data_IF_514386956689
#
_entry.id   IF_514386956689
#
_cell.length_a   1.000
_cell.length_b   1.000
_cell.length_c   1.000
_cell.angle_alpha   90.00
_cell.angle_beta   90.00
_cell.angle_gamma   90.00
#
_symmetry.space_group_name_H-M   'P 1'
#
loop_
_entity.id
_entity.type
_entity.pdbx_description
1 polymer ?
#
# COMPACT_ATOMS: atom_id res chain seq x y z
N UNK A 1 12.36 -7.18 -25.01
CA UNK A 1 12.19 -7.69 -23.62
C UNK A 1 11.77 -6.94 -22.41
N UNK A 2 11.14 -7.58 -21.84
CA UNK A 2 10.62 -6.87 -20.37
C UNK A 2 11.65 -6.43 -19.31
N UNK A 3 11.89 -5.34 -18.67
CA UNK A 3 13.18 -5.51 -17.88
C UNK A 3 12.54 -6.06 -16.30
N UNK A 4 13.28 -6.59 -15.75
CA UNK A 4 12.68 -7.11 -13.93
C UNK A 4 11.81 -6.03 -13.19
N UNK A 5 12.60 -4.78 -13.67
CA UNK A 5 11.66 -3.71 -12.48
C UNK A 5 10.65 -3.61 -13.64
N UNK A 6 10.15 -3.70 -14.84
CA UNK A 6 8.92 -2.89 -15.40
C UNK A 6 7.90 -4.42 -14.91
N UNK A 7 8.60 -5.56 -14.58
CA UNK A 7 7.65 -6.98 -14.48
C UNK A 7 7.10 -6.46 -12.81
N UNK A 8 8.04 -6.09 -11.88
CA UNK A 8 7.93 -5.92 -10.36
C UNK A 8 6.51 -4.67 -10.46
N UNK A 9 7.16 -3.28 -11.15
CA UNK A 9 5.65 -2.62 -10.81
C UNK A 9 4.44 -3.25 -11.79
N UNK A 10 4.54 -3.69 -12.76
CA UNK A 10 3.42 -4.35 -13.01
C UNK A 10 2.61 -5.33 -12.00
N UNK A 11 3.73 -6.31 -11.68
CA UNK A 11 2.65 -7.08 -10.76
C UNK A 11 2.13 -6.27 -9.33
N UNK A 12 2.76 -4.83 -8.90
CA UNK A 12 1.88 -4.17 -8.12
C UNK A 12 0.66 -3.80 -8.26
N UNK A 13 0.45 -3.09 -9.83
CA UNK A 13 -0.76 -2.42 -10.64
C UNK A 13 -1.68 -3.91 -10.80
N UNK A 14 -1.28 -4.85 -11.46
CA UNK A 14 -2.32 -6.05 -11.33
C UNK A 14 -2.89 -6.21 -9.91
N UNK A 15 -2.09 -6.50 -8.61
CA UNK A 15 -2.67 -6.74 -7.37
C UNK A 15 -3.46 -6.02 -7.19
N UNK A 16 -3.38 -4.12 -7.49
CA UNK A 16 -4.78 -3.85 -6.54
C UNK A 16 -5.81 -3.37 -7.69
N UNK A 17 -5.53 -3.41 -9.17
CA UNK A 17 -6.29 -3.93 -9.73
C UNK A 17 -7.71 -4.96 -9.56
N UNK A 18 -7.29 -6.56 -9.36
CA UNK A 18 -7.28 -8.14 -8.87
C UNK A 18 -8.13 -7.12 -7.60
N UNK A 19 -7.80 -6.57 -6.23
CA UNK A 19 -8.67 -6.64 -5.39
C UNK A 19 -9.63 -5.33 -5.07
N UNK A 20 -9.28 -4.19 -5.93
CA UNK A 20 -10.35 -3.56 -6.43
C UNK A 20 -11.80 -3.85 -7.17
N UNK A 21 -11.60 -4.35 -7.98
CA UNK A 21 -12.43 -4.54 -8.68
C UNK A 21 -13.04 -6.73 -8.65
N UNK A 22 -12.24 -7.48 -7.66
CA UNK A 22 -12.59 -8.15 -7.27
C UNK A 22 -13.62 -8.49 -6.12
N UNK A 23 -14.48 -9.70 -6.34
CA UNK A 23 -15.64 -10.17 -5.41
C UNK A 23 -14.65 -10.72 -4.01
N UNK A 24 -15.13 -11.06 -3.07
CA UNK A 24 -14.75 -11.10 -1.37
C UNK A 24 -13.42 -12.41 -1.64
N UNK A 25 -13.92 -13.42 -2.39
CA UNK A 25 -13.10 -14.69 -2.73
C UNK A 25 -12.14 -14.23 -3.44
N UNK A 26 -11.89 -13.49 -4.39
CA UNK A 26 -10.83 -12.56 -5.11
C UNK A 26 -9.79 -12.21 -4.37
N UNK A 27 -10.58 -11.09 -3.22
CA UNK A 27 -9.85 -10.35 -2.73
C UNK A 27 -8.96 -10.93 -1.34
N UNK A 28 -9.73 -12.35 -0.80
CA UNK A 28 -9.01 -13.23 0.19
C UNK A 28 -8.07 -13.90 -0.65
N UNK A 29 -7.70 -14.40 -1.58
CA UNK A 29 -6.95 -14.90 -2.58
C UNK A 29 -5.87 -13.97 -2.98
N UNK A 30 -6.22 -12.65 -3.09
CA UNK A 30 -4.98 -11.65 -3.02
C UNK A 30 -4.47 -11.36 -2.05
N UNK A 31 -5.20 -10.99 -1.02
CA UNK A 31 -4.50 -11.02 0.16
C UNK A 31 -3.48 -12.32 1.16
N UNK A 32 -3.95 -13.92 0.33
CA UNK A 32 -3.35 -14.71 0.84
C UNK A 32 -1.97 -15.05 0.24
N UNK A 33 -2.02 -14.05 -1.10
CA UNK A 33 -0.50 -15.26 -2.17
C UNK A 33 -0.41 -13.88 -2.66
N UNK A 34 -0.90 -12.62 -3.08
CA UNK A 34 -0.13 -11.88 -3.82
C UNK A 34 0.36 -10.86 -3.15
N UNK A 35 -0.26 -10.54 -1.73
CA UNK A 35 0.11 -9.48 -0.63
C UNK A 35 1.76 -9.78 -0.10
N UNK A 36 1.48 -11.36 -0.25
CA UNK A 36 3.31 -12.16 0.46
C UNK A 36 3.60 -11.87 -0.92
N UNK A 37 3.89 -12.01 -2.27
CA UNK A 37 4.44 -11.59 -3.45
C UNK A 37 5.46 -10.50 -3.45
N UNK A 38 4.63 -9.40 -3.02
CA UNK A 38 4.50 -8.15 -2.98
C UNK A 38 5.32 -7.45 -1.62
N UNK A 39 5.52 -8.28 -0.36
CA UNK A 39 6.15 -7.65 0.47
C UNK A 39 7.40 -8.48 0.05
N UNK A 40 7.90 -10.12 -0.46
CA UNK A 40 9.42 -10.36 -1.30
C UNK A 40 9.82 -8.96 -2.19
N UNK A 41 9.41 -8.59 -2.92
CA UNK A 41 9.56 -7.35 -3.85
C UNK A 41 10.25 -6.46 -2.50
N UNK A 42 9.58 -6.10 -1.65
CA UNK A 42 9.90 -4.74 -0.76
C UNK A 42 11.44 -5.18 -0.14
N UNK A 43 11.44 -6.54 0.20
CA UNK A 43 12.89 -6.49 0.54
C UNK A 43 13.98 -6.78 -0.58
N UNK A 44 13.78 -7.46 -1.85
CA UNK A 44 14.52 -6.86 -2.64
C UNK A 44 14.87 -5.93 -3.10
N UNK A 45 13.78 -4.98 -3.28
CA UNK A 45 14.56 -3.43 -3.43
C UNK A 45 14.61 -3.05 -2.02
N UNK A 46 15.56 -3.04 -1.05
CA UNK A 46 15.92 -2.52 0.25
C UNK A 46 14.90 -1.73 0.83
N UNK A 47 13.64 -1.91 1.25
CA UNK A 47 12.95 -0.78 1.97
C UNK A 47 13.23 -1.31 3.23
N UNK A 48 13.15 -0.89 4.20
CA UNK A 48 13.55 -1.35 5.66
C UNK A 48 11.88 -1.48 6.02
N UNK A 49 11.69 -2.46 7.14
CA UNK A 49 10.61 -2.66 8.03
C UNK A 49 10.27 -1.13 8.20
N UNK A 50 10.82 -0.38 9.14
CA UNK A 50 10.64 0.59 9.79
C UNK A 50 9.95 1.81 8.63
N UNK A 51 10.60 1.76 7.20
CA UNK A 51 9.39 2.55 6.36
C UNK A 51 8.61 2.34 5.85
N UNK A 52 8.49 0.77 6.34
CA UNK A 52 6.89 0.45 5.82
C UNK A 52 6.22 0.31 6.62
N UNK A 53 6.53 0.53 7.81
CA UNK A 53 5.67 0.71 9.34
C UNK A 53 5.12 2.63 9.25
N UNK A 54 6.44 3.06 9.00
CA UNK A 54 5.90 4.54 9.02
C UNK A 54 4.97 5.34 7.85
N UNK A 55 4.93 4.48 6.93
CA UNK A 55 4.04 4.85 5.64
C UNK A 55 2.68 4.45 5.82
N UNK A 56 2.73 2.99 6.72
CA UNK A 56 1.10 2.25 6.97
C UNK A 56 0.53 3.05 8.41
N UNK A 57 1.41 3.51 9.33
CA UNK A 57 1.18 4.37 10.38
C UNK A 57 0.51 5.73 9.78
N UNK A 58 1.05 6.19 9.05
CA UNK A 58 0.37 7.47 9.22
C UNK A 58 -0.97 7.21 8.44
N UNK A 59 -0.80 6.18 7.76
CA UNK A 59 -2.47 5.77 7.10
C UNK A 59 -3.70 5.08 7.69
N UNK A 60 -3.12 4.55 9.27
CA UNK A 60 -3.65 4.21 10.29
C UNK A 60 -4.47 5.44 10.56
N UNK A 61 -3.16 6.33 11.29
CA UNK A 61 -3.96 6.84 11.97
C UNK A 61 -5.14 7.90 11.15
N UNK A 62 -5.16 8.04 9.99
CA UNK A 62 -6.03 8.59 8.94
C UNK A 62 -7.38 7.56 9.61
N UNK A 63 -7.26 6.43 8.99
CA UNK A 63 -8.63 5.26 9.30
C UNK A 63 -8.85 4.81 10.58
N UNK A 64 -8.71 5.63 11.50
CA UNK A 64 -8.66 5.36 13.21
C UNK A 64 -9.33 7.02 13.28
N UNK A 65 -9.02 7.61 13.05
CA UNK A 65 -9.98 9.13 12.68
C UNK A 65 -10.96 9.17 11.79
N UNK A 66 -11.34 8.55 10.90
CA UNK A 66 -12.13 8.52 10.14
C UNK A 66 -13.19 7.69 10.89
N UNK A 67 -13.01 6.68 11.93
CA UNK A 67 -13.97 5.22 12.46
C UNK A 67 -14.26 6.35 13.75
N UNK A 68 -13.62 7.42 14.03
CA UNK A 68 -13.93 7.98 15.44
C UNK A 68 -15.00 9.45 14.54
N UNK A 69 -14.87 9.57 13.39
CA UNK A 69 -15.59 10.00 12.68
C UNK A 69 -16.72 9.51 12.17
N UNK A 70 -17.92 10.22 12.98
CA UNK A 70 -19.32 9.66 12.78
C UNK A 70 -20.32 9.63 11.30
N UNK A 71 -19.38 10.74 10.46
CA UNK A 71 -19.37 10.75 9.15
C UNK A 71 -18.81 9.82 8.26
N UNK A 72 -19.51 9.29 7.06
CA UNK A 72 -19.48 8.66 5.93
C UNK A 72 -18.68 9.56 5.23
N UNK A 73 -18.04 10.81 5.23
CA UNK A 73 -17.68 11.27 4.86
C UNK A 73 -15.95 11.77 4.87
N UNK A 74 -15.09 10.64 3.34
CA UNK A 74 -13.62 10.42 3.53
C UNK A 74 -13.15 11.82 2.78
N UNK A 75 -13.60 13.15 1.86
CA UNK A 75 -13.80 13.94 1.50
C UNK A 75 -12.33 14.86 2.23
N UNK A 76 -12.79 14.93 3.83
CA UNK A 76 -11.97 15.80 4.41
C UNK A 76 -10.72 15.71 4.33
N UNK A 77 -10.10 13.77 4.44
CA UNK A 77 -9.20 13.01 4.90
C UNK A 77 -8.45 13.15 3.46
N UNK A 78 -9.11 13.39 1.91
CA UNK A 78 -8.65 13.28 0.69
C UNK A 78 -7.19 14.09 1.07
N UNK A 79 -7.21 15.29 0.82
CA UNK A 79 -5.32 15.74 1.07
C UNK A 79 -4.61 15.07 1.81
N UNK A 80 -4.99 14.76 2.81
CA UNK A 80 -4.01 13.41 3.63
C UNK A 80 -3.29 12.54 3.06
N UNK A 81 -4.86 11.84 2.52
CA UNK A 81 -4.61 10.15 2.04
C UNK A 81 -3.46 10.89 0.72
N UNK A 82 -3.89 11.88 -0.17
CA UNK A 82 -3.12 11.73 -1.25
C UNK A 82 -1.61 12.56 -0.89
N UNK A 83 -1.44 13.28 0.07
CA UNK A 83 0.32 13.43 0.83
C UNK A 83 1.17 12.40 1.01
N UNK A 84 0.07 11.26 1.21
CA UNK A 84 1.31 9.70 1.53
C UNK A 84 2.36 9.73 0.01
N UNK A 85 1.36 9.85 -0.87
CA UNK A 85 2.39 9.79 -2.34
C UNK A 85 3.30 11.01 -2.58
N UNK A 86 3.30 12.10 -1.90
CA UNK A 86 4.31 13.16 -2.09
C UNK A 86 5.73 12.21 -0.80
N UNK A 87 5.21 11.80 0.04
CA UNK A 87 5.98 11.61 1.23
C UNK A 87 6.80 10.17 0.51
N UNK A 88 6.11 9.50 -0.33
CA UNK A 88 6.84 8.50 -0.91
C UNK A 88 8.05 8.98 -1.95
N UNK A 89 7.51 9.93 -2.56
CA UNK A 89 8.63 10.30 -3.52
C UNK A 89 9.99 10.80 -2.66
N UNK A 90 9.38 12.27 -2.08
CA UNK A 90 10.82 12.32 -0.61
C UNK A 90 11.51 10.98 -0.36
N UNK A 91 10.59 10.13 0.16
CA UNK A 91 11.87 8.82 1.05
C UNK A 91 12.27 8.23 0.10
N UNK A 92 12.07 8.16 -1.22
CA UNK A 92 12.68 7.14 -2.59
C UNK A 92 13.81 8.02 -2.77
N UNK A 93 13.76 9.52 -2.89
CA UNK A 93 14.80 10.11 -3.28
C UNK A 93 16.14 11.01 -1.80
N UNK A 94 15.90 10.15 -1.07
CA UNK A 94 16.39 10.43 0.05
C UNK A 94 17.17 8.71 0.08
N UNK A 95 16.81 7.63 -0.51
CA UNK A 95 17.46 6.29 -0.98
C UNK A 95 16.80 5.92 0.44
N UNK A 96 15.29 6.10 1.45
CA UNK A 96 14.86 5.11 2.29
C UNK A 96 14.10 4.12 2.08
N UNK A 97 13.56 4.10 1.04
CA UNK A 97 12.28 3.12 0.14
C UNK A 97 13.32 2.90 -1.34
N UNK A 98 12.50 1.87 -1.56
CA UNK A 98 13.15 1.56 -3.14
C UNK A 98 11.80 1.74 -4.10
N UNK A 99 11.82 1.73 -5.71
CA UNK A 99 10.91 1.86 -6.68
C UNK A 99 9.90 1.09 -6.22
N UNK A 100 9.79 -0.15 -5.62
CA UNK A 100 8.50 -0.95 -5.57
C UNK A 100 7.51 -0.51 -4.35
N UNK A 101 8.50 -0.27 -3.28
CA UNK A 101 7.47 0.26 -2.70
C UNK A 101 6.82 1.87 -2.30
N UNK A 102 7.70 3.14 -3.51
CA UNK A 102 7.27 4.24 -3.90
C UNK A 102 5.99 3.59 -5.04
N UNK A 103 5.95 2.74 -5.81
CA UNK A 103 4.74 2.69 -6.74
C UNK A 103 3.96 1.52 -5.89
N UNK A 104 4.12 1.05 -4.39
CA UNK A 104 3.11 0.29 -4.48
C UNK A 104 2.42 1.60 -3.03
N UNK A 105 2.59 2.75 -2.93
CA UNK A 105 2.28 3.81 -1.70
C UNK A 105 1.82 4.45 -2.88
N UNK A 106 2.02 4.89 -4.21
CA UNK A 106 1.27 6.04 -5.31
C UNK A 106 -0.14 5.18 -5.74
N UNK A 107 0.03 3.90 -6.13
CA UNK A 107 -1.36 2.92 -6.41
C UNK A 107 -1.97 3.64 -5.76
N UNK A 108 -1.64 2.75 -4.02
CA UNK A 108 -2.28 2.81 -2.88
C UNK A 108 -3.26 4.20 -2.61
N UNK A 109 -2.78 5.21 -2.83
CA UNK A 109 -3.15 6.74 -3.05
C UNK A 109 -3.99 7.08 -3.98
N UNK A 110 -3.97 6.53 -5.47
CA UNK A 110 -4.42 6.61 -6.80
C UNK A 110 -5.65 5.87 -6.41
N UNK A 111 -5.85 4.72 -5.71
CA UNK A 111 -7.52 4.47 -5.56
C UNK A 111 -7.63 4.89 -4.67
N UNK A 112 -7.04 5.52 -3.28
CA UNK A 112 -7.66 5.83 -1.97
C UNK A 112 -8.28 6.99 -2.09
N UNK A 113 -7.96 7.73 -3.07
CA UNK A 113 -8.69 8.66 -3.48
C UNK A 113 -10.09 8.70 -4.39
N UNK A 114 -10.31 8.26 -4.54
CA UNK A 114 -11.60 7.64 -5.39
C UNK A 114 -12.61 6.41 -4.87
N UNK A 115 -12.02 6.38 -3.74
CA UNK A 115 -12.39 5.22 -2.63
C UNK A 115 -13.95 6.07 -1.94
N UNK A 116 -15.04 4.98 -1.55
CA UNK A 116 -15.53 5.51 -0.41
C UNK A 116 -14.77 4.98 1.35
N UNK A 117 -15.40 5.36 2.12
CA UNK A 117 -15.17 4.59 3.35
C UNK A 117 -14.75 3.30 3.54
N UNK A 118 -15.32 2.86 3.16
CA UNK A 118 -15.29 1.22 3.01
C UNK A 118 -14.48 0.86 2.17
N UNK A 119 -14.29 1.20 0.57
CA UNK A 119 -13.08 0.80 0.20
C UNK A 119 -12.13 1.59 0.27
N UNK A 120 -11.44 2.72 1.14
CA UNK A 120 -10.55 2.95 1.87
C UNK A 120 -10.21 2.01 3.18
N UNK A 121 -11.11 1.51 3.66
CA UNK A 121 -10.92 0.55 4.76
C UNK A 121 -10.57 -1.06 4.52
N UNK A 122 -10.97 -1.49 2.67
CA UNK A 122 -10.84 -2.37 1.89
C UNK A 122 -8.95 -2.49 2.04
N UNK A 123 -9.02 -1.56 1.18
CA UNK A 123 -7.19 -0.71 0.88
C UNK A 123 -6.51 -0.94 2.26
N UNK A 124 -6.72 -0.49 3.36
CA UNK A 124 -5.96 -0.22 4.08
C UNK A 124 -5.72 -1.88 4.59
N UNK A 125 -6.73 -2.74 4.88
CA UNK A 125 -6.49 -4.35 4.59
C UNK A 125 -5.65 -5.37 3.63
N UNK A 126 -5.30 -4.87 2.89
CA UNK A 126 -4.76 -4.85 1.71
C UNK A 126 -3.23 -4.34 1.83
N UNK A 127 -3.18 -3.33 2.32
CA UNK A 127 -1.65 -2.86 3.06
C UNK A 127 -1.08 -3.52 4.87
N UNK A 128 -1.83 -3.83 5.57
CA UNK A 128 -1.92 -4.70 6.11
C UNK A 128 -1.19 -6.02 6.30
N UNK A 129 -2.21 -6.47 5.27
CA UNK A 129 -1.55 -8.06 4.91
C UNK A 129 -0.34 -8.07 4.00
N UNK A 130 0.00 -6.96 3.68
CA UNK A 130 1.40 -6.89 3.33
C UNK A 130 2.99 -6.54 4.30
N UNK A 131 1.76 -5.52 5.24
CA UNK A 131 2.90 -5.44 6.43
C UNK A 131 2.86 -6.54 7.29
N UNK A 132 2.31 -7.56 7.35
CA UNK A 132 2.28 -8.49 7.85
C UNK A 132 3.27 -9.70 7.79
N UNK A 133 3.24 -9.64 5.98
CA UNK A 133 4.19 -10.50 5.60
C UNK A 133 5.48 -9.71 5.76
N UNK A 134 5.63 -8.46 5.41
CA UNK A 134 6.86 -7.60 5.20
C UNK A 134 7.96 -8.58 6.62
N UNK A 135 6.91 -8.76 7.78
CA UNK A 135 7.73 -9.11 9.01
C UNK A 135 8.51 -10.93 8.38
N UNK A 136 8.22 -10.66 7.88
CA UNK A 136 8.96 -11.99 7.46
C UNK A 136 9.94 -12.21 5.80
N UNK A 137 10.02 -11.17 5.08
CA UNK A 137 10.92 -11.02 3.61
C UNK A 137 11.65 -10.19 4.05
N UNK A 138 11.61 -9.18 4.97
CA UNK A 138 12.33 -8.21 5.00
C UNK A 138 13.31 -7.88 6.24
N UNK A 139 14.52 -7.90 6.00
CA UNK A 139 15.05 -7.53 7.06
C UNK A 139 15.11 -6.72 8.36
N UNK A 140 15.27 -7.26 9.69
CA UNK A 140 15.53 -6.28 10.46
C UNK A 140 16.59 -5.84 10.30
N UNK A 141 16.46 -3.77 10.20
CA UNK A 141 17.28 -3.45 10.44
C UNK A 141 17.55 -2.88 11.55
#
# INVERSE_FOLDING_TARGET
>A
MATKESLNLYLISKMFKEYVSGDIEKQAEVLKNKAEEIAKLFGSDKTSKHQIRKHFHRLLDIKERMKADDSDNIKKFLPEIAMTSAYATYDRSRNRIGVAFEKFLKEFTNEAVKADKKKFFDLMTLFEAIVGYSNMYVSKN
#
